data_IF_171212502793
#
_entry.id   IF_171212502793
#
_cell.length_a   1.000
_cell.length_b   1.000
_cell.length_c   1.000
_cell.angle_alpha   90.00
_cell.angle_beta   90.00
_cell.angle_gamma   90.00
#
_symmetry.space_group_name_H-M   'P 1'
#
loop_
_entity.id
_entity.type
_entity.pdbx_description
1 polymer ?
#
# COMPACT_ATOMS: atom_id res chain seq x y z
N UNK A 1 16.02 7.53 8.64
CA UNK A 1 14.27 7.22 8.19
C UNK A 1 14.03 7.39 7.08
N UNK A 2 13.18 6.78 6.27
CA UNK A 2 12.61 7.08 4.62
C UNK A 2 11.23 7.51 5.06
N UNK A 3 11.20 9.18 3.76
CA UNK A 3 10.37 9.57 3.66
C UNK A 3 9.19 8.61 2.56
N UNK A 4 7.78 8.85 3.11
CA UNK A 4 7.24 7.45 2.03
C UNK A 4 6.00 7.98 1.86
N UNK A 5 4.90 8.43 0.48
CA UNK A 5 4.10 8.41 0.70
C UNK A 5 3.22 6.99 0.09
N UNK A 6 1.97 6.52 0.63
CA UNK A 6 1.00 6.26 0.53
C UNK A 6 -0.11 5.94 -0.23
N UNK A 7 -0.39 5.95 -1.13
CA UNK A 7 -1.74 5.40 -1.78
C UNK A 7 -2.80 4.72 -1.14
N UNK A 8 -3.71 4.85 -0.95
CA UNK A 8 -4.85 3.75 0.21
C UNK A 8 -5.91 3.69 -0.38
N UNK A 9 -6.71 2.89 -0.98
CA UNK A 9 -8.37 3.29 -1.18
C UNK A 9 -9.30 3.16 -0.10
N UNK A 10 -9.82 4.51 -0.28
CA UNK A 10 -10.84 4.27 0.82
C UNK A 10 -12.30 3.45 0.37
N UNK A 11 -12.63 2.99 -0.60
CA UNK A 11 -13.54 1.86 -1.28
C UNK A 11 -13.56 0.72 -1.01
N UNK A 12 -13.75 0.36 0.51
CA UNK A 12 -14.12 -1.19 0.63
C UNK A 12 -15.26 -1.28 0.90
N UNK A 13 -16.15 -2.16 -0.05
CA UNK A 13 -17.40 -2.62 0.57
C UNK A 13 -17.96 -2.11 0.89
N UNK A 14 -18.67 -2.47 1.75
CA UNK A 14 -19.96 -1.66 2.61
C UNK A 14 -19.26 -0.88 3.99
N UNK A 15 -17.70 -1.18 4.16
CA UNK A 15 -17.31 0.19 4.88
C UNK A 15 -17.78 1.13 5.16
N UNK A 16 -17.89 2.04 5.72
CA UNK A 16 -18.12 3.04 5.66
C UNK A 16 -16.70 4.16 5.52
N UNK A 17 -16.41 4.95 4.87
CA UNK A 17 -15.43 5.77 4.33
C UNK A 17 -14.72 6.26 5.86
N UNK A 18 -15.85 6.79 6.42
CA UNK A 18 -14.99 7.01 7.99
C UNK A 18 -14.47 6.24 8.68
N UNK A 19 -15.08 5.29 9.01
CA UNK A 19 -14.68 4.27 9.64
C UNK A 19 -13.39 3.48 8.83
N UNK A 20 -13.33 3.55 7.59
CA UNK A 20 -12.42 3.05 7.18
C UNK A 20 -10.72 4.21 7.44
N UNK A 21 -11.33 5.11 7.14
CA UNK A 21 -9.90 6.61 7.39
C UNK A 21 -9.33 6.73 8.87
N UNK A 22 -10.11 6.11 9.89
CA UNK A 22 -9.60 5.68 11.09
C UNK A 22 -9.08 4.53 11.47
N UNK A 23 -9.56 3.70 10.51
CA UNK A 23 -8.69 1.94 11.16
C UNK A 23 -7.10 2.42 10.36
N UNK A 24 -7.37 2.95 9.26
CA UNK A 24 -6.14 3.59 8.72
C UNK A 24 -4.96 3.96 9.54
N UNK A 25 -5.52 4.95 10.03
CA UNK A 25 -4.90 5.82 10.73
C UNK A 25 -4.08 4.78 11.89
N UNK A 26 -4.94 4.22 12.48
CA UNK A 26 -4.48 3.75 13.34
C UNK A 26 -3.64 2.56 13.25
N UNK A 27 -3.55 1.78 11.76
CA UNK A 27 -2.59 0.68 11.71
C UNK A 27 -1.57 1.49 11.25
N UNK A 28 -1.49 2.72 10.61
CA UNK A 28 -0.05 3.03 10.51
C UNK A 28 0.17 3.72 11.59
N UNK A 29 0.16 3.81 12.72
CA UNK A 29 0.65 4.35 13.67
C UNK A 29 1.53 2.95 14.35
N UNK A 30 0.57 1.83 14.31
CA UNK A 30 0.63 0.46 14.80
C UNK A 30 2.09 0.37 14.08
N UNK A 31 2.21 0.21 12.69
CA UNK A 31 3.07 -0.49 11.82
C UNK A 31 4.03 0.63 11.63
N UNK A 32 4.76 1.53 12.71
CA UNK A 32 5.84 2.35 12.84
C UNK A 32 5.91 3.36 11.23
N UNK A 33 4.99 3.82 11.11
CA UNK A 33 4.74 5.12 10.01
C UNK A 33 4.25 6.39 11.18
N UNK A 34 4.81 7.39 11.00
CA UNK A 34 4.92 8.71 11.31
C UNK A 34 4.23 9.48 10.15
N UNK A 35 2.67 9.88 10.23
CA UNK A 35 2.04 10.62 9.68
C UNK A 35 2.30 12.04 9.52
N UNK A 36 2.74 12.92 8.58
CA UNK A 36 3.21 14.07 7.57
C UNK A 36 2.03 14.85 7.79
N UNK A 37 1.02 14.08 6.79
CA UNK A 37 0.21 14.75 6.04
C UNK A 37 -0.71 13.68 5.59
N UNK A 38 -1.95 13.67 5.08
CA UNK A 38 -3.11 13.34 4.75
C UNK A 38 -4.12 13.96 4.07
N UNK A 39 -4.09 13.23 2.78
CA UNK A 39 -5.03 14.19 1.48
C UNK A 39 -6.38 13.30 0.96
N UNK A 40 -7.30 13.53 0.73
CA UNK A 40 -8.24 12.74 -0.31
C UNK A 40 -8.00 12.90 -1.49
N UNK A 41 -7.80 12.26 -2.48
CA UNK A 41 -8.25 12.30 -3.95
C UNK A 41 -8.99 11.61 -4.56
N UNK A 42 -9.54 11.88 -5.59
CA UNK A 42 -10.42 11.12 -6.61
C UNK A 42 -9.27 10.22 -7.25
N UNK A 43 -9.19 8.81 -7.40
CA UNK A 43 -8.08 8.42 -8.41
C UNK A 43 -9.03 7.43 -9.21
N UNK A 44 -8.57 7.13 -10.15
CA UNK A 44 -8.93 6.41 -11.38
C UNK A 44 -8.35 5.12 -12.06
N UNK A 45 -9.21 3.87 -11.87
CA UNK A 45 -8.30 2.84 -12.91
C UNK A 45 -8.72 1.95 -13.57
N UNK A 46 -8.14 1.67 -14.87
CA UNK A 46 -8.97 0.70 -15.14
C UNK A 46 -9.37 -1.08 -14.97
N UNK A 47 -10.54 -1.43 -15.52
CA UNK A 47 -10.57 -2.92 -15.13
C UNK A 47 -9.73 -3.86 -16.59
N UNK A 48 -9.61 -4.80 -16.51
CA UNK A 48 -9.57 -5.87 -17.37
C UNK A 48 -10.54 -5.61 -18.59
N UNK A 49 -11.88 -5.36 -18.41
CA UNK A 49 -13.09 -5.22 -19.42
C UNK A 49 -13.09 -3.80 -19.74
N UNK A 50 -11.81 -2.62 -19.43
CA UNK A 50 -12.16 -1.42 -20.40
C UNK A 50 -12.55 -0.51 -19.09
N UNK A 51 -13.49 -1.14 -18.31
CA UNK A 51 -14.60 -0.51 -17.42
C UNK A 51 -13.83 1.07 -16.44
N UNK A 52 -14.18 1.98 -16.61
CA UNK A 52 -12.94 2.99 -15.58
C UNK A 52 -13.89 3.03 -14.41
N UNK A 53 -13.18 2.76 -13.44
CA UNK A 53 -13.55 3.24 -12.18
C UNK A 53 -12.85 4.00 -10.92
N UNK A 54 -13.89 4.82 -10.87
CA UNK A 54 -13.50 5.75 -9.93
C UNK A 54 -13.33 5.42 -8.39
N UNK A 55 -12.44 6.20 -7.87
CA UNK A 55 -12.05 5.45 -6.08
C UNK A 55 -10.96 6.88 -5.60
N UNK A 56 -11.97 6.79 -4.76
CA UNK A 56 -11.58 8.18 -3.46
C UNK A 56 -10.18 7.07 -2.85
N UNK A 57 -8.93 8.32 -2.83
CA UNK A 57 -7.47 7.41 -2.57
C UNK A 57 -7.45 8.31 -1.13
N UNK A 58 -6.55 7.84 0.18
CA UNK A 58 -6.50 8.32 1.05
C UNK A 58 -4.82 8.31 0.35
N UNK A 59 -4.22 9.52 -0.16
CA UNK A 59 -2.77 10.03 0.00
C UNK A 59 -2.00 10.44 1.40
N UNK A 60 -1.04 9.39 1.35
CA UNK A 60 -0.40 9.39 3.00
C UNK A 60 1.20 9.78 2.93
N UNK A 61 1.61 11.02 3.35
CA UNK A 61 2.70 11.23 3.34
C UNK A 61 3.02 11.05 4.76
N UNK A 62 4.19 10.30 4.86
CA UNK A 62 4.63 9.83 5.78
C UNK A 62 6.05 9.39 5.89
N UNK A 63 6.50 9.12 7.32
CA UNK A 63 8.38 8.43 7.59
C UNK A 63 7.89 7.10 8.27
N UNK A 64 9.09 6.20 7.47
CA UNK A 64 8.64 5.09 7.95
C UNK A 64 10.28 4.93 8.90
N UNK A 65 10.67 4.07 9.51
CA UNK A 65 12.13 3.78 10.17
C UNK A 65 12.70 2.48 9.30
N UNK A 66 11.61 2.01 8.74
CA UNK A 66 12.00 0.89 7.50
C UNK A 66 12.12 1.63 6.25
N UNK A 67 13.09 0.77 5.45
CA UNK A 67 13.28 1.02 3.75
C UNK A 67 13.57 -0.08 2.65
N UNK A 68 13.39 -0.02 1.49
CA UNK A 68 13.72 -1.41 0.66
C UNK A 68 12.82 -2.28 1.14
N UNK A 69 13.70 -3.31 0.85
CA UNK A 69 12.74 -4.30 1.47
C UNK A 69 11.80 -4.75 2.60
N UNK A 70 12.38 -4.35 3.50
CA UNK A 70 11.64 -4.61 5.07
C UNK A 70 10.20 -3.28 4.65
N UNK A 71 10.33 -2.24 4.36
CA UNK A 71 9.75 -1.28 3.64
C UNK A 71 7.95 -1.62 3.42
N UNK A 72 8.55 -2.57 1.85
CA UNK A 72 7.44 -3.31 1.26
C UNK A 72 7.01 -4.30 2.16
N UNK A 73 8.18 -5.44 2.87
CA UNK A 73 6.98 -6.03 3.06
C UNK A 73 6.32 -5.13 4.82
N UNK A 74 6.50 -4.16 5.24
CA UNK A 74 5.33 -3.85 5.96
C UNK A 74 4.32 -3.50 5.18
N UNK A 75 4.41 -2.85 4.31
CA UNK A 75 3.72 -2.26 3.59
C UNK A 75 2.54 -3.35 3.34
N UNK A 76 3.08 -4.43 2.97
CA UNK A 76 1.77 -6.14 1.90
C UNK A 76 1.49 -6.19 3.14
N UNK A 77 1.83 -6.02 4.38
CA UNK A 77 1.66 -6.66 5.93
C UNK A 77 0.57 -5.36 5.82
N UNK A 78 0.33 -4.34 5.97
CA UNK A 78 -0.60 -3.34 5.65
C UNK A 78 -1.48 -3.30 4.71
N UNK A 79 -1.11 -3.53 3.68
CA UNK A 79 -2.48 -3.97 2.59
C UNK A 79 -3.28 -5.31 3.07
N UNK A 80 -2.79 -6.20 3.90
CA UNK A 80 -3.62 -7.29 4.00
C UNK A 80 -4.27 -7.10 5.33
N UNK A 81 -3.93 -6.31 6.46
CA UNK A 81 -5.01 -5.78 7.86
C UNK A 81 -5.92 -4.74 7.03
N UNK A 82 -5.81 -3.84 5.70
CA UNK A 82 -6.96 -3.15 5.57
C UNK A 82 -7.50 -3.76 4.14
N UNK A 83 -7.30 -5.04 3.98
CA UNK A 83 -8.67 -5.65 3.14
C UNK A 83 -7.80 -4.58 1.61
N UNK A 84 -6.68 -4.55 1.11
CA UNK A 84 -6.50 -3.62 0.36
C UNK A 84 -5.93 -4.90 -0.79
N UNK A 85 -6.39 -4.76 -2.22
CA UNK A 85 -5.48 -5.65 -3.08
C UNK A 85 -3.97 -5.11 -3.27
N UNK A 86 -3.67 -3.80 -3.29
CA UNK A 86 -2.49 -2.95 -3.09
C UNK A 86 -2.40 -2.09 -2.40
N UNK A 87 -1.06 -1.63 -2.15
CA UNK A 87 -0.78 -0.17 -1.65
C UNK A 87 -0.13 0.37 -2.85
N UNK A 88 0.25 1.42 -3.48
CA UNK A 88 0.92 2.13 -4.38
C UNK A 88 1.88 2.63 -3.23
N UNK A 89 3.33 2.75 -3.36
CA UNK A 89 4.11 3.53 -2.62
C UNK A 89 5.51 4.03 -3.40
N UNK A 90 5.51 5.16 -2.81
CA UNK A 90 6.84 5.86 -3.57
C UNK A 90 7.75 6.08 -2.13
N UNK A 91 9.24 5.50 -1.99
CA UNK A 91 10.21 5.59 -1.40
C UNK A 91 11.10 6.74 -1.74
N UNK A 92 11.59 7.97 -1.11
CA UNK A 92 12.11 8.63 -1.44
C UNK A 92 13.40 8.48 -0.71
N UNK A 93 14.45 8.46 -1.31
CA UNK A 93 16.04 8.01 -1.52
C UNK A 93 16.60 9.36 -1.03
N UNK A 94 17.53 8.69 -0.42
CA UNK A 94 19.08 10.20 0.49
C UNK A 94 19.44 10.95 -0.88
N UNK A 95 19.74 10.18 -1.79
CA UNK A 95 20.23 10.91 -3.01
C UNK A 95 18.98 11.28 -3.92
N UNK A 96 18.01 11.48 -3.67
CA UNK A 96 17.42 12.50 -4.53
C UNK A 96 16.48 11.72 -5.34
N UNK A 97 16.84 10.33 -5.71
CA UNK A 97 15.85 9.26 -6.63
C UNK A 97 14.72 8.83 -5.68
N UNK A 98 13.74 8.38 -6.22
CA UNK A 98 12.51 7.90 -5.70
C UNK A 98 12.07 6.08 -6.25
N UNK A 99 11.87 5.66 -5.22
CA UNK A 99 11.19 3.72 -5.73
C UNK A 99 9.83 3.43 -6.09
N UNK A 100 8.95 3.88 -6.95
CA UNK A 100 8.09 3.61 -6.88
C UNK A 100 7.54 2.24 -7.22
N UNK A 101 6.29 1.76 -6.28
CA UNK A 101 6.05 -0.03 -6.93
C UNK A 101 4.37 -0.13 -6.04
N UNK A 102 3.64 -1.22 -6.10
CA UNK A 102 3.11 -1.79 -5.64
C UNK A 102 2.96 -2.45 -4.56
N UNK A 103 2.69 -2.60 -3.54
CA UNK A 103 2.66 -3.62 -2.40
C UNK A 103 1.54 -4.37 -2.37
N UNK A 104 1.48 -5.85 -2.80
CA UNK A 104 -0.09 -6.45 -2.56
C UNK A 104 -0.20 -6.95 -1.26
N UNK A 105 -1.19 -7.25 -1.19
CA UNK A 105 -1.94 -8.29 -0.19
C UNK A 105 -1.21 -9.36 -0.30
N UNK A 106 -1.20 -9.77 0.98
CA UNK A 106 -0.48 -11.18 0.94
C UNK A 106 -1.01 -12.30 0.50
N UNK A 107 -2.37 -11.64 1.03
CA UNK A 107 -3.81 -13.08 0.34
C UNK A 107 -3.87 -12.83 -0.81
N UNK A 108 -3.50 -11.95 -1.51
CA UNK A 108 -3.91 -11.88 -3.13
C UNK A 108 -3.13 -13.32 -4.23
N UNK A 109 -4.00 -13.89 -4.63
CA UNK A 109 -3.38 -14.94 -5.62
C UNK A 109 -2.50 -14.34 -6.72
N UNK A 110 -2.09 -13.70 -6.88
CA UNK A 110 -1.39 -13.19 -8.07
C UNK A 110 0.66 -13.18 -6.97
N UNK A 111 0.25 -12.47 -5.81
CA UNK A 111 1.37 -12.28 -4.84
C UNK A 111 1.64 -14.08 -4.32
N UNK A 112 0.39 -14.83 -4.39
CA UNK A 112 1.00 -15.99 -3.91
C UNK A 112 1.20 -17.17 -4.81
N UNK A 113 1.53 -16.81 -6.02
CA UNK A 113 1.80 -17.53 -7.49
C UNK A 113 3.29 -16.49 -7.33
N UNK A 114 3.39 -15.76 -7.46
CA UNK A 114 4.89 -14.65 -7.48
C UNK A 114 5.94 -15.35 -6.11
N UNK A 115 5.39 -15.24 -5.09
CA UNK A 115 5.92 -15.66 -3.65
C UNK A 115 6.45 -17.30 -3.67
N UNK A 116 5.44 -18.08 -4.23
CA UNK A 116 5.56 -19.22 -4.21
C UNK A 116 6.51 -19.79 -5.72
N UNK A 117 6.37 -19.02 -6.43
CA UNK A 117 7.52 -19.50 -7.89
C UNK A 117 9.04 -18.81 -7.60
N UNK A 118 9.25 -17.87 -6.50
CA UNK A 118 10.49 -17.53 -6.55
C UNK A 118 10.92 -17.97 -5.19
N UNK A 119 10.28 -18.77 -4.24
CA UNK A 119 10.72 -19.31 -3.15
C UNK A 119 11.08 -20.38 -3.50
N UNK A 120 9.92 -21.40 -4.16
CA UNK A 120 10.71 -22.75 -4.82
C UNK A 120 11.70 -22.77 -6.02
N UNK A 121 12.00 -21.87 -6.47
CA UNK A 121 13.06 -21.83 -7.65
C UNK A 121 14.27 -21.83 -6.50
N UNK A 122 14.54 -21.09 -6.11
CA UNK A 122 15.47 -20.31 -5.30
C UNK A 122 15.76 -21.80 -4.28
N UNK A 123 14.52 -22.87 -3.81
CA UNK A 123 15.04 -23.88 -3.43
C UNK A 123 15.27 -25.15 -4.01
N UNK A 124 15.06 -25.58 -5.18
CA UNK A 124 15.35 -26.20 -6.56
C UNK A 124 16.89 -26.01 -7.25
#
# INVERSE_FOLDING_TARGET
>A
MSKVVLNIGLNIGTIEPTTHLQNVIIKLAKHDFLVRNIKIVNGHWLQANGIKIEERTLVVETTSKFSGRLLERNVEYLATLLIQDSIAVREYLEDGEMDEYLAYNMDWEGYRQEFESEFFTDFN
#
